data_IF_878854522299
#
_entry.id   IF_878854522299
#
_cell.length_a   1.000
_cell.length_b   1.000
_cell.length_c   1.000
_cell.angle_alpha   90.00
_cell.angle_beta   90.00
_cell.angle_gamma   90.00
#
_symmetry.space_group_name_H-M   'P 1'
#
loop_
_entity.id
_entity.type
_entity.pdbx_description
1 polymer ?
#
# COMPACT_ATOMS: atom_id res chain seq x y z
N UNK A 1 6.01 9.63 5.43
CA UNK A 1 6.18 9.26 3.82
C UNK A 1 7.47 9.60 3.59
N UNK A 2 8.64 10.57 4.04
CA UNK A 2 9.73 10.56 3.14
C UNK A 2 10.89 9.25 3.81
N UNK A 3 10.81 9.05 5.10
CA UNK A 3 11.58 7.79 5.77
C UNK A 3 11.52 6.49 4.56
N UNK A 4 9.83 6.24 3.93
CA UNK A 4 9.26 5.24 3.43
C UNK A 4 9.94 5.69 1.51
N UNK A 5 9.84 6.39 1.29
CA UNK A 5 10.47 6.63 0.29
C UNK A 5 12.04 6.61 -0.03
N UNK A 6 12.67 7.24 1.39
CA UNK A 6 14.10 6.80 1.36
C UNK A 6 14.49 5.11 1.43
N UNK A 7 13.75 4.20 2.06
CA UNK A 7 13.64 2.91 2.09
C UNK A 7 13.14 2.58 0.61
N UNK A 8 12.27 2.97 -0.13
CA UNK A 8 12.28 2.40 -1.15
C UNK A 8 13.10 2.48 -2.27
N UNK A 9 14.38 3.56 -2.32
CA UNK A 9 14.86 4.02 -3.32
C UNK A 9 16.22 2.75 -3.86
N UNK A 10 16.48 1.46 -3.12
CA UNK A 10 17.42 0.69 -3.37
C UNK A 10 16.02 -0.14 -4.48
N UNK A 11 15.17 -0.32 -3.99
CA UNK A 11 14.49 -1.08 -4.87
C UNK A 11 13.79 -0.28 -6.19
N UNK A 12 13.84 0.75 -6.05
CA UNK A 12 13.64 1.71 -7.23
C UNK A 12 14.71 1.50 -8.20
N UNK A 13 15.76 1.95 -7.82
CA UNK A 13 17.18 2.23 -8.60
C UNK A 13 17.42 0.19 -9.20
N UNK A 14 17.11 -0.64 -8.10
CA UNK A 14 17.31 -2.20 -9.05
C UNK A 14 16.17 -2.29 -10.06
N UNK A 15 15.39 -1.49 -10.38
CA UNK A 15 13.94 -1.77 -10.86
C UNK A 15 13.06 -3.02 -10.44
N UNK A 16 13.05 -3.22 -9.11
CA UNK A 16 11.97 -3.85 -8.30
C UNK A 16 10.29 -3.14 -7.81
N UNK A 17 10.79 -1.63 -7.63
CA UNK A 17 9.50 -1.35 -7.50
C UNK A 17 9.29 0.31 -8.74
N UNK A 18 8.69 0.66 -8.68
CA UNK A 18 7.81 1.82 -10.03
C UNK A 18 8.44 2.94 -8.89
N UNK A 19 9.21 4.01 -9.29
CA UNK A 19 9.32 5.09 -8.82
C UNK A 19 7.77 6.08 -8.51
N UNK A 20 7.89 6.83 -7.53
CA UNK A 20 6.94 8.10 -7.39
C UNK A 20 7.47 9.27 -6.92
N UNK A 21 6.17 10.00 -7.37
CA UNK A 21 6.47 11.39 -6.89
C UNK A 21 6.18 11.43 -5.37
N UNK A 22 7.03 12.22 -4.67
CA UNK A 22 7.01 12.68 -3.26
C UNK A 22 5.20 12.76 -3.42
N UNK A 23 4.68 13.81 -3.97
CA UNK A 23 3.65 14.18 -4.37
C UNK A 23 2.07 13.19 -3.91
N UNK A 24 2.49 12.65 -5.20
CA UNK A 24 1.57 11.35 -4.96
C UNK A 24 1.50 10.31 -4.06
N UNK A 25 2.94 9.76 -3.18
CA UNK A 25 3.33 9.29 -2.00
C UNK A 25 2.43 9.90 -0.91
N UNK A 26 2.15 10.94 -0.77
CA UNK A 26 1.71 11.73 -0.18
C UNK A 26 -0.10 11.86 -0.20
N UNK A 27 -0.43 11.99 -1.04
CA UNK A 27 -1.83 11.87 -1.73
C UNK A 27 -2.00 9.92 -1.37
N UNK A 28 -1.07 9.06 -1.26
CA UNK A 28 -1.31 7.57 -1.19
C UNK A 28 -1.32 7.59 0.62
N UNK A 29 -0.88 8.75 1.31
CA UNK A 29 -0.29 8.24 3.04
C UNK A 29 -1.41 7.53 3.21
N UNK A 30 -2.43 7.09 3.93
CA UNK A 30 -3.49 6.79 4.10
C UNK A 30 -3.79 4.98 3.44
N UNK A 31 -3.29 4.64 2.41
CA UNK A 31 -2.79 3.41 1.87
C UNK A 31 -1.92 2.59 2.50
N UNK A 32 -0.76 3.42 3.15
CA UNK A 32 0.25 2.73 3.83
C UNK A 32 0.27 1.97 5.27
N UNK A 33 0.77 0.81 5.21
CA UNK A 33 0.93 0.56 6.87
C UNK A 33 2.49 0.58 6.95
N UNK A 34 3.14 0.42 8.10
CA UNK A 34 4.85 0.08 8.48
C UNK A 34 4.55 -0.86 9.57
N UNK A 35 5.77 -1.21 9.22
CA UNK A 35 6.65 -2.14 10.39
C UNK A 35 7.55 -1.72 11.15
N UNK A 36 7.47 -1.14 12.67
CA UNK A 36 8.40 -0.43 13.38
C UNK A 36 9.24 -1.43 13.99
N UNK A 37 10.49 -1.92 14.70
CA UNK A 37 11.16 -1.99 15.63
C UNK A 37 12.02 -1.18 16.02
N UNK A 38 11.37 -0.74 17.70
CA UNK A 38 12.74 0.48 18.21
C UNK A 38 12.38 1.66 17.69
N UNK A 39 11.15 1.99 17.58
CA UNK A 39 10.92 3.58 16.68
C UNK A 39 11.57 3.51 15.19
N UNK A 40 11.93 2.70 14.86
CA UNK A 40 12.74 2.49 12.91
C UNK A 40 11.70 1.72 12.15
N UNK A 41 11.49 2.37 10.95
CA UNK A 41 10.46 1.81 10.00
C UNK A 41 11.51 0.57 9.53
N UNK A 42 11.05 -0.59 9.37
CA UNK A 42 11.72 -1.61 8.99
C UNK A 42 11.07 -2.79 7.76
N UNK A 43 10.14 -1.87 7.87
CA UNK A 43 8.93 -2.73 6.80
C UNK A 43 7.68 -1.56 6.08
N UNK A 44 7.10 -1.75 4.67
CA UNK A 44 6.19 -1.20 4.91
C UNK A 44 5.62 -2.10 3.92
N UNK A 45 4.01 -1.58 3.19
CA UNK A 45 3.14 -2.27 2.51
C UNK A 45 1.67 -0.61 2.22
N UNK A 46 1.38 -0.90 1.07
CA UNK A 46 0.03 -0.12 0.80
C UNK A 46 -1.09 -1.17 0.38
N UNK A 47 -2.36 -0.87 0.71
CA UNK A 47 -3.70 -1.20 -0.17
C UNK A 47 -4.21 -0.72 -0.36
N UNK A 48 -4.53 -0.27 -1.88
CA UNK A 48 -5.12 0.27 -2.85
C UNK A 48 -6.46 -0.23 -3.24
N UNK A 49 -7.64 0.77 -3.16
CA UNK A 49 -8.75 0.26 -3.48
C UNK A 49 -8.94 0.29 -5.13
N UNK A 50 -8.93 -0.51 -6.06
CA UNK A 50 -9.23 -0.19 -7.32
C UNK A 50 -11.00 -0.26 -7.78
N UNK A 51 -11.32 -0.83 -7.46
CA UNK A 51 -13.23 -1.18 -7.67
C UNK A 51 -13.69 -1.80 -6.30
N UNK A 52 -15.05 -1.69 -6.18
CA UNK A 52 -15.72 -1.89 -4.99
C UNK A 52 -15.62 -2.90 -4.53
N UNK A 53 -15.14 -3.93 -4.87
CA UNK A 53 -14.68 -5.48 -4.26
C UNK A 53 -13.26 -5.80 -4.44
N UNK A 54 -12.20 -5.02 -5.12
CA UNK A 54 -11.25 -5.49 -5.29
C UNK A 54 -9.94 -4.59 -4.98
N UNK A 55 -8.96 -4.86 -4.32
CA UNK A 55 -7.93 -3.97 -4.30
C UNK A 55 -6.72 -4.42 -4.27
N UNK A 56 -5.43 -3.45 -4.39
CA UNK A 56 -3.84 -3.98 -5.08
C UNK A 56 -2.94 -4.07 -3.55
N UNK A 57 -2.27 -5.05 -3.58
CA UNK A 57 -1.76 -5.33 -2.67
C UNK A 57 -0.05 -4.85 -3.04
N UNK A 58 0.28 -3.31 -3.27
CA UNK A 58 1.70 -2.77 -4.19
C UNK A 58 2.89 -2.03 -2.74
N UNK A 59 3.98 -1.93 -3.21
CA UNK A 59 4.64 -1.16 -2.91
C UNK A 59 5.46 -2.10 -0.98
N UNK A 60 5.32 -3.00 -1.46
CA UNK A 60 5.70 -3.99 0.10
C UNK A 60 6.90 -4.35 -0.29
N UNK A 61 8.06 -3.82 0.85
CA UNK A 61 9.35 -4.09 1.20
C UNK A 61 9.11 -3.99 2.68
N UNK A 62 10.37 -4.88 2.71
CA UNK A 62 11.23 -5.25 4.14
C UNK A 62 12.74 -4.88 4.29
N UNK A 63 13.67 -4.18 5.01
CA UNK A 63 14.52 -3.99 4.79
C UNK A 63 15.65 -4.90 5.30
N UNK A 64 16.91 -5.01 4.63
CA UNK A 64 17.62 -6.34 4.25
C UNK A 64 18.22 -6.85 5.62
N UNK A 65 18.58 -6.09 6.42
CA UNK A 65 18.82 -6.75 8.09
C UNK A 65 17.79 -7.15 8.91
N UNK A 66 16.24 -7.26 8.54
CA UNK A 66 15.24 -7.91 9.04
C UNK A 66 14.79 -8.89 8.24
N UNK A 67 15.08 -9.19 7.09
CA UNK A 67 14.75 -9.98 6.11
C UNK A 67 14.40 -11.58 6.87
N UNK A 68 13.91 -12.31 6.22
CA UNK A 68 13.20 -13.84 6.92
C UNK A 68 13.07 -13.97 8.66
N UNK A 69 12.71 -12.62 9.22
CA UNK A 69 12.15 -12.40 10.22
C UNK A 69 10.51 -12.40 10.52
N UNK A 70 10.25 -12.57 9.43
CA UNK A 70 8.86 -12.92 9.62
C UNK A 70 7.51 -11.35 8.97
N UNK A 71 8.62 -10.21 9.08
CA UNK A 71 7.69 -8.88 9.17
C UNK A 71 7.34 -8.79 7.73
N UNK A 72 7.69 -9.46 6.45
CA UNK A 72 6.58 -9.28 5.15
C UNK A 72 5.66 -10.00 5.47
N UNK A 73 5.58 -11.26 6.04
CA UNK A 73 4.44 -11.86 6.43
C UNK A 73 3.67 -11.35 7.70
N UNK A 74 3.73 -10.57 8.20
CA UNK A 74 2.98 -9.65 9.28
C UNK A 74 2.41 -8.59 8.58
N UNK A 75 3.32 -7.84 7.46
CA UNK A 75 2.68 -6.60 7.26
C UNK A 75 1.45 -7.15 6.12
N UNK A 76 1.63 -8.30 5.03
CA UNK A 76 0.83 -9.18 3.71
C UNK A 76 -0.36 -8.89 4.88
N UNK A 77 -0.56 -9.92 5.46
CA UNK A 77 -1.82 -10.49 7.06
C UNK A 77 -2.63 -9.14 7.55
N UNK A 78 -1.71 -8.41 7.33
CA UNK A 78 -2.25 -6.99 8.33
C UNK A 78 -3.12 -6.09 6.94
N UNK A 79 -2.18 -6.26 5.84
CA UNK A 79 -3.07 -5.88 4.10
C UNK A 79 -4.41 -6.73 3.97
N UNK A 80 -3.84 -7.71 4.14
CA UNK A 80 -5.14 -8.66 3.64
C UNK A 80 -6.45 -8.56 4.32
N UNK A 81 -6.46 -8.34 5.90
CA UNK A 81 -6.91 -7.81 7.41
C UNK A 81 -8.03 -6.63 6.63
N UNK A 82 -7.03 -5.72 6.37
CA UNK A 82 -7.36 -4.62 5.47
C UNK A 82 -8.34 -4.34 4.75
N UNK A 83 -8.17 -5.26 3.74
CA UNK A 83 -9.16 -5.67 2.69
C UNK A 83 -10.50 -5.87 3.22
N UNK A 84 -10.50 -6.71 3.66
CA UNK A 84 -11.21 -7.40 4.13
C UNK A 84 -12.66 -6.54 5.32
N UNK A 85 -11.69 -5.67 6.03
CA UNK A 85 -12.04 -4.66 6.58
C UNK A 85 -13.00 -3.76 5.77
N UNK A 86 -12.37 -3.40 4.86
CA UNK A 86 -13.15 -2.68 3.55
C UNK A 86 -14.16 -2.78 2.53
N UNK A 87 -14.63 -4.57 3.14
CA UNK A 87 -15.10 -4.99 1.83
C UNK A 87 -14.99 -5.81 0.67
N UNK A 88 -13.31 -5.63 0.23
CA UNK A 88 -12.78 -6.02 -0.73
C UNK A 88 -13.07 -7.62 -0.53
N UNK A 89 -13.30 -8.19 -2.10
CA UNK A 89 -13.14 -9.80 -1.63
C UNK A 89 -12.22 -10.79 -2.75
N UNK A 90 -11.46 -9.39 -3.79
CA UNK A 90 -10.26 -9.63 -4.37
C UNK A 90 -9.41 -9.14 -3.84
N UNK A 91 -8.15 -9.39 -3.87
CA UNK A 91 -6.88 -8.66 -4.05
C UNK A 91 -5.96 -9.68 -5.05
N UNK A 92 -5.26 -8.18 -5.52
CA UNK A 92 -4.16 -8.41 -7.01
C UNK A 92 -2.73 -7.94 -6.73
N UNK A 93 -1.24 -8.14 -6.65
CA UNK A 93 -0.50 -7.69 -6.83
C UNK A 93 0.51 -8.01 -8.03
N UNK A 94 1.22 -6.96 -8.11
CA UNK A 94 2.66 -6.94 -9.38
C UNK A 94 3.23 -7.42 -8.22
N UNK A 95 4.63 -8.62 -8.51
CA UNK A 95 5.81 -9.40 -7.90
C UNK A 95 6.46 -10.12 -8.30
N UNK A 96 7.66 -10.14 -8.21
CA UNK A 96 8.94 -11.10 -7.91
C UNK A 96 8.31 -12.16 -6.95
N UNK A 97 8.28 -11.84 -6.10
CA UNK A 97 7.98 -12.78 -4.64
C UNK A 97 7.31 -13.79 -4.73
N UNK A 98 6.89 -14.74 -5.97
CA UNK A 98 6.18 -15.47 -5.87
C UNK A 98 5.81 -16.58 -5.16
N UNK A 99 6.29 -17.10 -4.61
CA UNK A 99 6.58 -18.10 -3.39
C UNK A 99 6.63 -17.77 -2.12
N UNK A 100 6.78 -16.40 -1.40
CA UNK A 100 6.42 -15.75 -0.42
C UNK A 100 4.93 -15.53 -0.61
N UNK A 101 3.96 -14.95 -1.63
CA UNK A 101 2.63 -14.75 -1.78
C UNK A 101 1.75 -16.36 -1.81
N UNK A 102 2.39 -17.14 -2.83
CA UNK A 102 2.04 -18.87 -2.86
C UNK A 102 1.56 -19.36 -1.03
N UNK A 103 3.09 -19.02 -0.29
CA UNK A 103 2.61 -19.35 1.04
C UNK A 103 1.54 -18.57 2.12
N UNK A 104 0.89 -17.82 1.49
CA UNK A 104 -0.56 -16.70 1.64
C UNK A 104 -1.35 -17.05 0.88
N UNK A 105 -1.83 -18.56 0.40
CA UNK A 105 -2.76 -18.62 -0.59
C UNK A 105 -3.02 -17.61 -1.84
N UNK A 106 -2.07 -16.91 -2.26
CA UNK A 106 -2.17 -16.19 -3.41
C UNK A 106 -1.69 -17.13 -4.67
N UNK A 107 -2.41 -17.18 -6.01
CA UNK A 107 -2.46 -18.09 -7.27
C UNK A 107 -1.61 -17.24 -8.34
N UNK A 108 -1.02 -17.49 -8.90
CA UNK A 108 -0.61 -16.48 -10.05
C UNK A 108 -2.04 -16.92 -11.10
N UNK A 109 -1.85 -15.03 -11.74
CA UNK A 109 -3.20 -15.07 -12.53
C UNK A 109 -2.37 -15.09 -13.92
N UNK A 110 -2.78 -15.78 -14.81
CA UNK A 110 -2.11 -16.03 -16.39
C UNK A 110 -2.15 -14.49 -16.80
N UNK A 111 -1.39 -14.32 -17.68
CA UNK A 111 -1.68 -12.60 -18.54
C UNK A 111 -3.05 -12.76 -19.54
N UNK A 112 -3.55 -13.85 -19.94
CA UNK A 112 -4.37 -14.25 -21.20
C UNK A 112 -5.88 -14.38 -20.60
N UNK A 113 -5.71 -14.52 -18.96
CA UNK A 113 -6.75 -14.32 -17.93
C UNK A 113 -7.70 -13.06 -17.29
N UNK A 114 -8.74 -12.78 -17.60
CA UNK A 114 -9.19 -11.44 -17.55
C UNK A 114 -9.75 -11.57 -16.05
N UNK A 115 -8.89 -10.11 -15.80
CA UNK A 115 -8.50 -9.60 -14.14
C UNK A 115 -10.10 -9.59 -13.57
N UNK A 116 -10.93 -8.67 -14.36
CA UNK A 116 -12.33 -8.18 -13.91
C UNK A 116 -13.15 -8.48 -15.16
N UNK A 117 -14.01 -8.55 -15.18
CA UNK A 117 -15.45 -8.51 -15.82
C UNK A 117 -15.44 -7.63 -16.95
N UNK A 118 -15.82 -7.50 -17.77
CA UNK A 118 -15.61 -6.56 -19.65
C UNK A 118 -16.24 -5.17 -18.77
N UNK A 119 -17.22 -5.47 -18.01
CA UNK A 119 -18.17 -3.96 -17.45
C UNK A 119 -16.97 -3.17 -16.85
N UNK A 120 -16.26 -3.74 -15.56
CA UNK A 120 -15.46 -4.06 -14.72
C UNK A 120 -14.09 -3.45 -15.53
N UNK A 121 -14.04 -3.85 -16.59
CA UNK A 121 -12.14 -3.56 -16.93
C UNK A 121 -13.08 -2.01 -17.80
N UNK A 122 -13.74 -1.87 -18.58
CA UNK A 122 -14.04 -0.52 -19.09
C UNK A 122 -14.17 1.25 -18.09
N UNK A 123 -14.15 0.17 -16.78
CA UNK A 123 -14.53 1.60 -16.39
C UNK A 123 -13.18 1.16 -15.65
N UNK A 124 -12.35 0.35 -15.09
CA UNK A 124 -10.83 0.95 -14.83
C UNK A 124 -10.31 1.44 -16.14
N UNK A 125 -10.53 1.37 -17.10
CA UNK A 125 -9.79 1.98 -18.36
C UNK A 125 -9.63 3.36 -17.81
N UNK A 126 -10.89 3.98 -17.29
CA UNK A 126 -11.10 5.66 -16.77
C UNK A 126 -9.93 5.88 -15.84
N UNK A 127 -9.47 4.91 -15.14
CA UNK A 127 -8.63 5.04 -13.99
C UNK A 127 -6.70 5.65 -14.44
N UNK A 128 -6.29 7.11 -14.20
CA UNK A 128 -4.92 8.07 -13.66
C UNK A 128 -4.03 7.03 -13.17
N UNK A 129 -4.21 5.89 -12.61
CA UNK A 129 -3.10 5.48 -11.49
C UNK A 129 -2.50 4.29 -12.57
N UNK A 130 -1.30 4.56 -12.74
CA UNK A 130 0.24 3.71 -13.48
C UNK A 130 -0.52 2.33 -12.71
N UNK A 131 -0.28 1.66 -12.15
CA UNK A 131 -0.76 0.64 -11.35
C UNK A 131 -1.80 -0.26 -11.83
N UNK A 132 -3.10 0.59 -11.95
CA UNK A 132 -4.44 -0.43 -12.84
C UNK A 132 -3.53 -0.35 -13.84
N UNK A 133 -3.17 0.26 -14.79
CA UNK A 133 -2.81 0.50 -15.91
C UNK A 133 -1.93 -0.63 -16.00
N UNK A 134 -0.75 -0.66 -15.83
CA UNK A 134 0.16 -2.08 -15.60
C UNK A 134 -0.53 -3.23 -15.53
N UNK A 135 -1.50 -3.32 -14.45
CA UNK A 135 -2.29 -4.40 -13.94
C UNK A 135 -3.28 -4.97 -15.20
N UNK A 136 -3.82 -4.14 -16.04
CA UNK A 136 -4.49 -4.34 -16.89
C UNK A 136 -4.16 -4.52 -17.90
N UNK A 137 -2.84 -4.37 -18.27
CA UNK A 137 -2.78 -4.48 -19.68
C UNK A 137 -2.51 -3.71 -20.57
N UNK A 138 -2.71 -2.49 -20.40
CA UNK A 138 -3.29 -1.88 -21.48
C UNK A 138 -2.27 -1.02 -22.33
N UNK A 139 -2.87 -1.31 -23.77
CA UNK A 139 -2.14 -1.12 -25.18
C UNK A 139 -1.34 0.36 -25.02
N UNK A 140 -1.52 1.01 -24.02
CA UNK A 140 -0.70 2.44 -24.61
C UNK A 140 0.28 2.61 -23.59
N UNK A 141 0.37 1.89 -22.19
CA UNK A 141 1.46 1.15 -21.48
C UNK A 141 2.00 -0.45 -21.59
N UNK A 142 3.32 -0.07 -21.32
CA UNK A 142 4.22 -1.39 -22.03
C UNK A 142 3.51 -2.53 -20.48
N UNK A 143 3.51 -3.78 -21.51
CA UNK A 143 2.45 -4.79 -20.18
C UNK A 143 3.58 -4.72 -19.52
N UNK A 144 2.91 -4.61 -18.01
CA UNK A 144 3.86 -5.18 -16.68
C UNK A 144 5.78 -4.17 -17.37
N UNK A 145 5.45 -3.41 -16.75
CA UNK A 145 6.73 -2.83 -16.83
C UNK A 145 8.20 -3.55 -16.57
N UNK A 146 7.89 -4.02 -15.54
CA UNK A 146 8.74 -4.43 -14.75
C UNK A 146 9.24 -6.21 -15.32
N UNK A 147 8.03 -6.92 -15.54
CA UNK A 147 7.95 -8.18 -16.04
C UNK A 147 8.16 -8.96 -14.75
N UNK A 148 7.11 -8.83 -14.08
CA UNK A 148 7.13 -9.23 -12.58
C UNK A 148 5.82 -10.33 -13.08
N UNK A 149 5.42 -11.09 -11.58
CA UNK A 149 4.06 -12.16 -11.61
C UNK A 149 3.22 -11.50 -11.36
N UNK A 150 1.65 -11.72 -12.07
CA UNK A 150 0.36 -11.08 -11.83
C UNK A 150 -0.44 -12.09 -10.68
N UNK A 151 -0.34 -11.51 -9.36
CA UNK A 151 -0.38 -12.53 -7.98
C UNK A 151 -2.03 -12.24 -7.93
N UNK A 152 -3.04 -13.29 -7.74
CA UNK A 152 -4.72 -12.87 -7.24
C UNK A 152 -4.90 -13.83 -5.82
N UNK A 153 -5.72 -13.08 -4.82
CA UNK A 153 -5.99 -14.39 -3.61
C UNK A 153 -7.63 -13.80 -3.66
N UNK A 154 -8.51 -14.79 -3.83
CA UNK A 154 -9.85 -14.20 -3.36
C UNK A 154 -9.88 -14.36 -1.80
N UNK A 155 -10.71 -13.37 -1.00
CA UNK A 155 -10.64 -12.74 0.11
C UNK A 155 -12.04 -13.54 0.61
N UNK A 156 -12.13 -14.33 1.39
CA UNK A 156 -13.42 -14.43 2.43
C UNK A 156 -13.36 -14.48 3.95
N UNK A 157 -14.52 -13.86 4.21
CA UNK A 157 -15.11 -13.32 5.86
C UNK A 157 -14.27 -14.63 6.47
N UNK A 158 -13.58 -14.52 7.52
CA UNK A 158 -14.05 -15.80 8.63
C UNK A 158 -15.24 -16.13 8.50
N UNK A 159 -15.69 -17.22 8.70
CA UNK A 159 -17.23 -17.85 9.18
C UNK A 159 -17.57 -16.95 10.59
N UNK A 160 -18.34 -16.97 10.63
CA UNK A 160 -19.07 -16.29 11.48
C UNK A 160 -19.57 -17.09 12.93
N UNK A 161 -18.34 -17.36 14.35
CA UNK A 161 -17.98 -18.75 14.70
C UNK A 161 -17.30 -18.25 15.51
N UNK A 162 -16.39 -17.31 15.76
CA UNK A 162 -14.86 -17.02 16.50
C UNK A 162 -13.83 -15.75 16.62
N UNK A 163 -14.76 -14.41 16.68
CA UNK A 163 -14.38 -13.44 17.05
C UNK A 163 -13.82 -13.32 18.63
N UNK A 164 -12.80 -12.71 19.02
CA UNK A 164 -12.66 -11.88 19.76
C UNK A 164 -13.12 -10.46 19.70
N UNK A 165 -13.71 -9.73 20.52
CA UNK A 165 -14.17 -8.37 20.38
C UNK A 165 -12.60 -7.42 20.74
N UNK A 166 -12.04 -6.94 19.44
CA UNK A 166 -11.51 -5.64 20.07
C UNK A 166 -11.08 -4.47 18.78
N UNK A 167 -12.39 -3.20 18.30
CA UNK A 167 -11.35 -2.45 18.43
C UNK A 167 -11.11 -1.24 17.40
N UNK A 168 -12.09 -1.07 16.82
CA UNK A 168 -12.06 0.55 16.05
C UNK A 168 -11.34 1.44 16.51
N UNK A 169 -9.99 1.29 16.14
CA UNK A 169 -9.43 2.65 16.30
C UNK A 169 -8.45 2.56 14.35
N UNK A 170 -8.83 3.25 13.99
CA UNK A 170 -8.25 4.35 12.99
C UNK A 170 -6.88 4.69 13.74
N UNK A 171 -5.66 4.66 12.91
CA UNK A 171 -4.15 5.37 14.48
C UNK A 171 -4.86 6.99 14.18
N UNK A 172 -5.31 7.94 15.42
CA UNK A 172 -5.42 8.81 15.44
C UNK A 172 -4.06 9.68 15.55
N UNK A 173 -3.38 10.13 14.46
CA UNK A 173 -2.28 11.00 14.74
C UNK A 173 -2.74 12.49 15.33
N UNK A 174 -3.30 12.35 16.50
CA UNK A 174 -3.07 13.96 17.26
C UNK A 174 -3.08 13.70 19.01
N UNK A 175 -1.64 14.07 19.03
CA UNK A 175 -1.34 14.30 20.28
C UNK A 175 0.21 15.65 20.41
N UNK A 176 -0.25 16.81 19.94
CA UNK A 176 0.87 17.93 20.07
C UNK A 176 0.44 19.71 20.20
N UNK A 177 0.03 19.76 20.92
CA UNK A 177 -0.83 21.31 20.88
C UNK A 177 -0.19 22.44 20.11
N UNK A 178 -0.23 22.90 19.25
CA UNK A 178 0.29 24.04 18.47
C UNK A 178 -0.48 25.36 18.56
N UNK A 179 -1.97 25.59 19.29
CA UNK A 179 -2.78 27.07 19.84
C UNK A 179 -1.36 27.66 20.77
N UNK A 180 -0.42 27.06 21.23
CA UNK A 180 0.84 27.13 22.27
C UNK A 180 1.82 27.92 21.20
N UNK A 181 1.98 27.34 20.27
CA UNK A 181 2.94 27.73 19.02
C UNK A 181 2.93 29.10 17.98
N UNK A 182 1.49 29.46 18.01
CA UNK A 182 0.69 30.24 17.09
C UNK A 182 0.63 31.77 17.92
N UNK A 183 1.13 31.82 18.98
CA UNK A 183 0.95 33.23 20.02
C UNK A 183 2.50 33.76 20.15
N UNK A 184 2.92 32.89 20.62
CA UNK A 184 4.38 33.07 20.64
C UNK A 184 5.21 33.47 19.38
N UNK A 185 4.73 33.69 18.21
CA UNK A 185 5.21 34.03 16.60
C UNK A 185 4.43 35.65 16.53
N UNK A 186 3.30 36.19 17.26
CA UNK A 186 2.90 37.19 17.21
C UNK A 186 3.65 38.40 18.18
N UNK A 187 4.13 38.01 19.01
CA UNK A 187 4.74 38.93 20.08
C UNK A 187 6.10 39.62 19.89
N UNK A 188 6.72 38.72 18.47
CA UNK A 188 8.35 39.56 18.15
C UNK A 188 8.25 40.96 16.88
N UNK A 189 6.22 40.98 16.64
CA UNK A 189 6.60 42.19 15.66
C UNK A 189 5.94 43.72 16.29
N UNK A 190 6.23 43.64 17.53
CA UNK A 190 5.89 45.38 17.83
C UNK A 190 6.85 45.37 18.88
N UNK A 191 8.05 46.21 18.63
CA UNK A 191 8.99 46.60 19.45
C UNK A 191 10.25 47.14 18.29
N UNK A 192 10.48 47.81 17.95
CA UNK A 192 11.26 49.02 17.04
C UNK A 192 11.15 49.58 16.25
N UNK A 193 10.39 51.20 16.48
CA UNK A 193 10.51 51.73 15.65
C UNK A 193 10.46 53.31 16.73
N UNK A 194 11.90 53.66 16.84
CA UNK A 194 11.86 55.22 17.47
C UNK A 194 10.98 56.22 15.86
#
# INVERSE_FOLDING_TARGET
MRKIAQLMQPLVDQNILLGKEMVVLYESVQQFIVAEIDGEIVGYGALHVMWEHMGEVRTLGVIDRVRGKGVGHRLLTALEQHALRLGLSQLVSLTFEVEFFRRHGWRILPDAAPVVAADVYAELLRSPDEGIAEMLDLAHVKPNTLGNTRMLKTLRPAAAGSAPAAAGAAPAAVAGSTRENAERARDERLGDED
#
